data_IF_384328660570
#
_entry.id   IF_384328660570
#
_cell.length_a   1.000
_cell.length_b   1.000
_cell.length_c   1.000
_cell.angle_alpha   90.00
_cell.angle_beta   90.00
_cell.angle_gamma   90.00
#
_symmetry.space_group_name_H-M   'P 1'
#
loop_
_entity.id
_entity.type
_entity.pdbx_description
1 polymer ?
#
# COMPACT_ATOMS: atom_id res chain seq x y z
N UNK A 1 19.05 12.87 9.45
CA UNK A 1 18.34 14.42 8.88
C UNK A 1 18.41 14.24 7.59
N UNK A 2 19.23 12.97 7.21
CA UNK A 2 18.88 12.38 5.70
C UNK A 2 18.09 11.82 5.30
N UNK A 3 17.33 10.78 5.72
CA UNK A 3 15.95 10.25 5.58
C UNK A 3 15.22 10.89 5.63
N UNK A 4 15.10 12.06 6.49
CA UNK A 4 13.87 13.31 6.32
C UNK A 4 13.99 13.73 4.87
N UNK A 5 14.83 13.63 4.32
CA UNK A 5 15.02 15.34 3.15
C UNK A 5 14.87 13.83 2.19
N UNK A 6 14.99 12.84 2.00
CA UNK A 6 14.87 12.11 0.79
C UNK A 6 13.45 11.82 0.99
N UNK A 7 12.89 11.26 2.08
CA UNK A 7 11.49 11.86 2.52
C UNK A 7 10.52 12.69 1.68
N UNK A 8 11.01 13.62 2.22
CA UNK A 8 10.02 15.13 1.74
C UNK A 8 10.76 15.35 0.26
N UNK A 9 11.83 14.90 -0.78
CA UNK A 9 12.21 14.84 -1.76
C UNK A 9 11.37 14.08 -3.08
N UNK A 10 10.96 12.90 -2.36
CA UNK A 10 10.26 11.90 -3.19
C UNK A 10 8.76 12.37 -2.74
N UNK A 11 7.96 12.67 -1.43
CA UNK A 11 7.17 13.36 -1.58
C UNK A 11 6.52 14.39 -2.53
N UNK A 12 7.60 15.42 -2.75
CA UNK A 12 7.63 16.59 -3.33
C UNK A 12 7.62 15.85 -5.13
N UNK A 13 8.23 14.76 -5.38
CA UNK A 13 8.48 14.38 -6.70
C UNK A 13 7.07 14.02 -7.11
N UNK A 14 6.65 13.09 -5.87
CA UNK A 14 5.19 12.55 -6.26
C UNK A 14 4.19 13.39 -6.65
N UNK A 15 4.25 14.39 -5.65
CA UNK A 15 3.21 16.00 -5.91
C UNK A 15 3.17 16.38 -7.57
N UNK A 16 4.23 16.61 -7.93
CA UNK A 16 4.90 17.09 -9.18
C UNK A 16 4.09 16.10 -10.14
N UNK A 17 4.42 14.91 -9.72
CA UNK A 17 3.74 13.50 -10.98
C UNK A 17 2.32 13.52 -10.88
N UNK A 18 1.41 14.12 -9.99
CA UNK A 18 -0.14 14.10 -9.91
C UNK A 18 -0.35 15.21 -10.88
N UNK A 19 0.62 16.78 -10.59
CA UNK A 19 0.18 17.23 -11.78
C UNK A 19 -0.29 17.26 -12.99
N UNK A 20 0.52 16.69 -13.89
CA UNK A 20 0.10 15.95 -15.31
C UNK A 20 -1.55 15.48 -15.32
N UNK A 21 -1.89 14.36 -14.99
CA UNK A 21 -3.05 13.58 -14.58
C UNK A 21 -4.19 14.88 -13.67
N UNK A 22 -4.01 16.31 -13.10
CA UNK A 22 -4.68 17.54 -12.69
C UNK A 22 -4.95 18.03 -14.18
N UNK A 23 -3.73 18.30 -14.79
CA UNK A 23 -3.78 19.53 -15.73
C UNK A 23 -5.02 18.46 -16.46
N UNK A 24 -4.65 17.71 -17.06
CA UNK A 24 -5.72 16.69 -18.23
C UNK A 24 -7.16 16.70 -17.99
N UNK A 25 -7.30 16.84 -16.97
CA UNK A 25 -9.23 16.72 -16.40
C UNK A 25 -9.54 18.60 -16.47
N UNK A 26 -8.49 19.27 -15.84
CA UNK A 26 -8.55 20.62 -15.70
C UNK A 26 -8.67 21.25 -17.03
N UNK A 27 -7.71 20.73 -17.63
CA UNK A 27 -8.08 21.24 -18.96
C UNK A 27 -9.04 20.65 -20.03
N UNK A 28 -10.03 19.64 -19.67
CA UNK A 28 -11.01 18.97 -20.03
C UNK A 28 -10.58 18.11 -21.41
N UNK A 29 -9.01 17.73 -21.86
CA UNK A 29 -8.64 16.35 -22.80
C UNK A 29 -9.29 15.33 -21.96
N UNK A 30 -9.25 15.17 -20.62
CA UNK A 30 -9.49 13.79 -20.16
C UNK A 30 -10.60 13.99 -19.02
N UNK A 31 -11.48 13.12 -18.87
CA UNK A 31 -12.54 13.11 -17.54
C UNK A 31 -11.79 12.73 -16.51
N UNK A 32 -12.22 12.74 -15.28
CA UNK A 32 -11.95 12.00 -14.19
C UNK A 32 -12.18 10.57 -14.60
N UNK A 33 -13.18 10.18 -14.74
CA UNK A 33 -13.81 8.66 -15.21
C UNK A 33 -12.36 8.11 -15.89
N UNK A 34 -11.88 8.70 -17.06
CA UNK A 34 -10.80 7.56 -17.35
C UNK A 34 -9.53 7.47 -16.16
N UNK A 35 -9.51 7.75 -15.23
CA UNK A 35 -8.98 6.84 -14.18
C UNK A 35 -9.12 5.89 -14.04
N UNK A 36 -10.57 5.30 -14.53
CA UNK A 36 -10.60 3.84 -14.09
C UNK A 36 -10.06 2.98 -15.12
N UNK A 37 -9.74 3.33 -16.01
CA UNK A 37 -9.13 2.86 -17.05
C UNK A 37 -7.76 2.56 -17.06
N UNK A 38 -6.89 3.23 -16.57
CA UNK A 38 -5.43 3.50 -16.24
C UNK A 38 -5.27 2.89 -14.44
N UNK A 39 -6.39 2.68 -13.83
CA UNK A 39 -6.36 2.12 -12.75
C UNK A 39 -6.10 0.81 -12.96
N UNK A 40 -7.12 0.06 -14.01
CA UNK A 40 -6.74 -1.43 -14.31
C UNK A 40 -5.80 -1.47 -15.12
N UNK A 41 -4.73 -0.56 -15.65
CA UNK A 41 -4.16 -1.16 -16.67
C UNK A 41 -2.70 -0.99 -15.41
N UNK A 42 -2.61 0.08 -14.37
CA UNK A 42 -2.68 -0.23 -13.28
C UNK A 42 -1.82 -1.48 -12.05
N UNK A 43 -3.51 -2.12 -12.29
CA UNK A 43 -3.67 -3.25 -10.73
C UNK A 43 -2.84 -4.50 -11.73
N UNK A 44 -3.64 -4.67 -13.04
CA UNK A 44 -3.09 -5.89 -13.81
C UNK A 44 -1.86 -5.89 -14.55
N UNK A 45 -1.44 -5.27 -14.56
CA UNK A 45 -0.20 -4.62 -15.75
C UNK A 45 1.45 -4.26 -14.55
N UNK A 46 1.43 -3.16 -14.48
CA UNK A 46 1.99 -2.60 -13.59
C UNK A 46 2.55 -3.03 -12.66
N UNK A 47 1.55 -2.93 -11.39
CA UNK A 47 1.55 -3.53 -10.24
C UNK A 47 2.16 -5.29 -10.07
N UNK A 48 1.33 -5.87 -10.80
CA UNK A 48 1.77 -7.67 -10.56
C UNK A 48 3.37 -7.35 -11.37
N UNK A 49 4.07 -7.16 -12.56
CA UNK A 49 5.43 -6.96 -12.51
C UNK A 49 6.47 -6.39 -12.00
N UNK A 50 6.03 -4.90 -11.09
CA UNK A 50 7.12 -4.37 -9.95
C UNK A 50 6.91 -5.07 -8.44
N UNK A 51 5.64 -6.27 -8.17
CA UNK A 51 6.25 -7.21 -7.31
C UNK A 51 6.66 -8.26 -7.33
N UNK A 52 6.46 -8.76 -8.65
CA UNK A 52 7.71 -9.82 -9.15
C UNK A 52 8.75 -9.67 -9.06
N UNK A 53 9.37 -8.53 -9.94
CA UNK A 53 10.45 -7.86 -9.50
C UNK A 53 10.98 -7.88 -8.40
N UNK A 54 10.67 -7.13 -7.60
CA UNK A 54 10.74 -7.06 -5.88
C UNK A 54 11.22 -8.21 -5.45
N UNK A 55 10.54 -9.46 -5.29
CA UNK A 55 10.44 -10.76 -5.37
C UNK A 55 11.73 -11.30 -5.59
N UNK A 56 12.15 -10.82 -6.62
CA UNK A 56 13.08 -11.44 -7.81
C UNK A 56 14.76 -10.74 -7.57
N UNK A 57 14.76 -9.80 -6.39
CA UNK A 57 16.03 -9.07 -6.06
C UNK A 57 16.09 -9.09 -4.49
N UNK A 58 15.13 -10.14 -3.64
CA UNK A 58 15.59 -10.89 -2.69
C UNK A 58 16.22 -11.80 -2.20
N UNK A 59 17.15 -12.22 -1.33
CA UNK A 59 18.18 -12.77 -0.83
C UNK A 59 17.65 -13.78 0.02
N UNK A 60 17.22 -14.69 -0.56
CA UNK A 60 16.60 -15.83 0.89
C UNK A 60 17.80 -16.47 1.59
N UNK A 61 17.66 -16.10 2.92
CA UNK A 61 18.31 -17.07 3.90
C UNK A 61 17.20 -17.54 4.52
N UNK A 62 17.65 -18.79 5.45
CA UNK A 62 16.71 -19.52 6.29
C UNK A 62 15.40 -18.47 7.20
N UNK A 63 16.31 -17.47 7.02
CA UNK A 63 15.21 -16.86 8.44
C UNK A 63 14.43 -15.72 7.72
N UNK A 64 14.15 -15.73 6.17
CA UNK A 64 13.75 -15.06 5.43
C UNK A 64 11.79 -15.45 5.17
N UNK A 65 11.91 -16.99 5.22
CA UNK A 65 10.04 -17.27 5.41
C UNK A 65 9.86 -17.06 6.77
N UNK A 66 10.51 -17.12 7.74
CA UNK A 66 9.58 -16.94 9.08
C UNK A 66 9.19 -15.24 9.38
N UNK A 67 10.41 -14.36 8.89
CA UNK A 67 10.39 -13.10 8.32
C UNK A 67 8.85 -12.37 7.69
N UNK A 68 9.08 -12.78 6.54
CA UNK A 68 7.54 -12.92 5.72
C UNK A 68 6.22 -13.80 6.61
N UNK A 69 6.37 -14.24 7.43
CA UNK A 69 5.03 -14.88 7.98
C UNK A 69 5.02 -13.98 9.17
N UNK A 70 6.05 -13.57 10.08
CA UNK A 70 5.93 -12.90 11.08
C UNK A 70 5.10 -11.00 10.62
N UNK A 71 5.82 -10.50 9.49
CA UNK A 71 5.11 -9.66 8.77
C UNK A 71 3.92 -9.45 8.29
N UNK A 72 3.50 -10.97 8.09
CA UNK A 72 2.23 -11.31 7.56
C UNK A 72 0.87 -11.15 9.22
N UNK A 73 1.89 -11.94 9.93
CA UNK A 73 0.40 -12.08 11.18
C UNK A 73 0.62 -10.56 11.79
N UNK A 74 1.51 -9.80 11.75
CA UNK A 74 1.97 -8.35 12.26
C UNK A 74 0.73 -7.46 11.55
N UNK A 75 0.71 -7.89 10.46
CA UNK A 75 -0.57 -6.81 9.25
C UNK A 75 -1.91 -6.84 9.45
N UNK A 76 -1.97 -8.35 9.62
CA UNK A 76 -3.60 -8.83 10.67
C UNK A 76 -3.90 -8.67 11.80
N UNK A 77 -2.94 -8.33 12.49
CA UNK A 77 -2.54 -8.15 13.76
C UNK A 77 -3.40 -6.66 13.67
N UNK A 78 -2.44 -6.19 13.42
CA UNK A 78 -2.81 -4.56 12.67
C UNK A 78 -4.42 -4.25 12.45
N UNK A 79 -4.31 -4.78 11.22
CA UNK A 79 -5.65 -4.51 10.38
C UNK A 79 -7.03 -4.79 11.23
N UNK A 80 -6.94 -6.06 11.89
CA UNK A 80 -7.96 -6.31 12.67
C UNK A 80 -8.13 -5.57 14.49
N UNK A 81 -7.21 -4.92 14.58
CA UNK A 81 -6.91 -4.06 15.95
C UNK A 81 -7.32 -2.78 15.22
N UNK A 82 -7.59 -2.24 14.17
CA UNK A 82 -8.09 -1.07 14.06
C UNK A 82 -9.29 -1.32 13.26
N UNK A 83 -9.73 -2.22 12.84
CA UNK A 83 -11.20 -2.99 12.58
C UNK A 83 -11.99 -2.55 13.82
N UNK A 84 -11.33 -2.94 15.27
CA UNK A 84 -12.38 -2.99 16.15
C UNK A 84 -12.22 -1.29 16.83
N UNK A 85 -10.87 -0.70 16.47
CA UNK A 85 -10.63 0.59 17.11
C UNK A 85 -11.38 1.97 16.48
N UNK A 86 -11.63 1.68 15.22
CA UNK A 86 -12.46 2.22 14.29
C UNK A 86 -13.95 2.64 14.85
N UNK A 87 -14.19 1.63 15.44
CA UNK A 87 -15.52 2.00 16.06
C UNK A 87 -16.16 2.77 17.16
N UNK A 88 -15.61 3.28 18.25
CA UNK A 88 -15.68 4.08 19.03
C UNK A 88 -14.95 5.23 18.47
N UNK A 89 -13.89 5.85 17.60
CA UNK A 89 -13.75 6.59 16.52
C UNK A 89 -14.80 7.35 15.56
N UNK A 90 -15.44 6.40 15.12
CA UNK A 90 -16.90 6.93 14.32
C UNK A 90 -17.82 7.06 14.96
N UNK A 91 -18.49 6.65 15.91
CA UNK A 91 -19.72 6.75 16.71
C UNK A 91 -20.60 7.89 16.64
N UNK A 92 -19.20 9.29 16.41
CA UNK A 92 -20.02 10.59 16.00
C UNK A 92 -20.79 10.55 14.58
N UNK A 93 -20.94 9.91 13.86
CA UNK A 93 -21.34 10.05 12.75
C UNK A 93 -22.83 8.77 13.21
N UNK A 94 -23.99 9.20 12.58
CA UNK A 94 -25.60 8.39 13.30
C UNK A 94 -26.01 7.72 11.87
N UNK A 95 -25.62 8.43 10.61
CA UNK A 95 -25.84 7.57 9.65
C UNK A 95 -25.02 6.25 8.93
N UNK A 96 -25.49 4.87 9.00
CA UNK A 96 -24.92 4.06 9.38
C UNK A 96 -23.71 3.67 7.41
N UNK A 97 -24.27 3.79 6.64
CA UNK A 97 -23.53 4.75 5.40
C UNK A 97 -22.44 5.54 5.68
N UNK A 98 -22.91 6.45 6.27
CA UNK A 98 -21.16 7.47 6.35
C UNK A 98 -20.48 7.26 7.65
N UNK A 99 -21.12 6.65 8.57
CA UNK A 99 -20.33 5.40 9.65
C UNK A 99 -18.99 4.86 8.66
N UNK A 100 -19.98 3.73 8.34
CA UNK A 100 -18.93 3.02 7.16
C UNK A 100 -17.69 2.90 6.37
N UNK A 101 -18.29 4.26 5.83
CA UNK A 101 -17.26 4.71 4.89
C UNK A 101 -16.01 5.50 5.69
N UNK A 102 -16.03 6.42 6.39
CA UNK A 102 -15.30 6.54 7.67
C UNK A 102 -14.93 5.50 8.33
N UNK A 103 -15.00 4.21 8.71
CA UNK A 103 -14.18 3.22 8.99
C UNK A 103 -13.98 2.97 8.38
N UNK A 104 -14.36 2.66 6.98
CA UNK A 104 -13.24 2.24 5.71
C UNK A 104 -12.00 2.96 5.64
N UNK A 105 -12.36 4.33 5.44
CA UNK A 105 -11.16 4.98 5.26
C UNK A 105 -9.78 5.35 6.59
N UNK A 106 -10.14 4.92 8.15
CA UNK A 106 -9.39 4.89 8.84
C UNK A 106 -8.55 3.73 8.55
N UNK A 107 -9.77 2.27 8.49
CA UNK A 107 -8.57 0.95 8.33
C UNK A 107 -8.07 0.75 7.26
N UNK A 108 -8.19 1.09 6.00
CA UNK A 108 -7.72 0.81 5.03
C UNK A 108 -7.03 2.02 3.98
N UNK A 109 -5.37 1.54 3.65
CA UNK A 109 -4.85 2.39 3.52
C UNK A 109 -4.75 1.98 1.67
N UNK A 110 -3.82 3.13 0.79
CA UNK A 110 -3.94 3.00 -0.65
C UNK A 110 -2.58 2.52 -0.47
N UNK A 111 -1.76 1.25 0.06
CA UNK A 111 -0.75 0.56 0.03
C UNK A 111 -0.18 0.09 -1.74
N UNK A 112 -1.46 -0.39 -2.33
CA UNK A 112 -0.64 -0.73 -3.45
C UNK A 112 -0.68 0.64 -4.35
N UNK A 113 -1.25 1.60 -4.62
CA UNK A 113 -1.25 2.64 -5.64
C UNK A 113 -0.12 3.64 -4.99
N UNK A 114 -0.08 3.81 -3.67
CA UNK A 114 1.41 4.50 -3.43
C UNK A 114 1.99 4.31 -2.32
N UNK A 115 1.85 3.44 -1.23
CA UNK A 115 2.71 2.22 -0.54
C UNK A 115 3.45 1.93 -1.19
N UNK A 116 3.68 0.94 -2.13
CA UNK A 116 4.62 0.41 -2.92
C UNK A 116 5.39 0.99 -3.51
N UNK A 117 5.31 1.93 -4.45
CA UNK A 117 5.65 3.30 -5.53
C UNK A 117 6.77 3.91 -4.51
N UNK A 118 6.21 4.30 -3.14
CA UNK A 118 6.89 5.20 -1.98
C UNK A 118 8.00 4.45 -1.73
N UNK A 119 7.62 3.16 -1.53
CA UNK A 119 8.62 2.05 -0.74
C UNK A 119 10.01 1.87 -1.54
N UNK A 120 9.57 1.93 -2.49
CA UNK A 120 10.45 1.19 -3.83
C UNK A 120 11.53 2.67 -4.67
N UNK A 121 10.84 4.04 -4.01
CA UNK A 121 11.53 5.66 -4.38
C UNK A 121 12.43 5.52 -3.18
N UNK A 122 11.48 5.41 -1.90
CA UNK A 122 12.67 5.54 -0.70
C UNK A 122 13.67 4.58 -0.23
N UNK A 123 13.68 3.78 -0.44
CA UNK A 123 14.67 2.48 -0.31
C UNK A 123 14.62 1.64 -1.44
N UNK A 124 15.52 2.37 -2.70
CA UNK A 124 15.70 1.91 -3.83
C UNK A 124 16.70 0.66 -3.88
N UNK A 125 17.50 0.42 -2.60
CA UNK A 125 18.34 -0.58 -2.17
C UNK A 125 18.32 -1.67 -1.57
N UNK A 126 16.94 -1.18 -0.58
CA UNK A 126 16.14 -2.76 0.29
C UNK A 126 15.00 -3.02 -0.08
N UNK A 127 14.90 -4.23 -1.38
CA UNK A 127 13.89 -4.73 -1.55
C UNK A 127 13.14 -5.76 -0.96
N UNK A 128 13.58 -5.91 0.40
CA UNK A 128 13.10 -6.27 1.59
C UNK A 128 11.88 -5.61 2.05
N UNK A 129 12.39 -4.20 2.17
CA UNK A 129 11.47 -2.89 2.39
C UNK A 129 9.91 -3.14 1.40
N UNK A 130 10.03 -3.06 0.29
CA UNK A 130 9.33 -3.30 -0.85
C UNK A 130 8.43 -4.11 -0.20
N UNK A 131 8.99 -5.83 -0.18
CA UNK A 131 8.33 -6.87 -0.15
C UNK A 131 7.70 -6.88 1.11
N UNK A 132 7.71 -6.11 2.16
CA UNK A 132 6.78 -6.20 3.58
C UNK A 132 5.60 -5.46 3.15
N UNK A 133 5.86 -4.22 2.58
CA UNK A 133 4.22 -3.41 2.21
C UNK A 133 4.04 -3.57 0.56
N UNK A 134 4.75 -5.10 0.18
CA UNK A 134 3.78 -5.79 -0.84
C UNK A 134 2.98 -7.11 -0.25
N UNK A 135 3.50 -7.87 1.62
CA UNK A 135 2.68 -8.38 1.91
C UNK A 135 1.42 -7.33 2.82
N UNK A 136 1.93 -6.60 3.37
CA UNK A 136 0.75 -5.57 4.19
C UNK A 136 -0.35 -5.82 2.69
N UNK A 137 0.31 -4.90 2.08
CA UNK A 137 -0.76 -5.10 0.53
C UNK A 137 -1.74 -5.88 0.19
N UNK A 138 -1.21 -6.75 0.16
CA UNK A 138 -1.86 -8.22 0.14
C UNK A 138 -3.16 -8.53 1.04
N UNK A 139 -2.46 -8.41 2.31
CA UNK A 139 -3.54 -8.38 3.61
C UNK A 139 -5.16 -7.33 3.42
N UNK A 140 -4.13 -5.78 3.11
CA UNK A 140 -5.04 -5.02 2.93
C UNK A 140 -6.53 -5.46 1.68
N UNK A 141 -5.87 -5.88 0.44
CA UNK A 141 -7.11 -6.22 -0.59
C UNK A 141 -7.84 -6.78 -0.12
N UNK A 142 -7.36 -8.28 0.95
CA UNK A 142 -8.21 -8.87 1.07
C UNK A 142 -9.18 -8.58 2.37
N UNK A 143 -8.53 -7.55 3.01
CA UNK A 143 -9.35 -6.71 3.94
C UNK A 143 -10.57 -5.80 3.45
N UNK A 144 -10.28 -5.07 1.84
CA UNK A 144 -10.75 -4.49 1.49
C UNK A 144 -12.29 -5.21 0.40
N UNK A 145 -12.06 -6.21 -0.01
CA UNK A 145 -13.03 -7.33 -0.67
C UNK A 145 -14.15 -7.73 0.62
N UNK A 146 -13.66 -8.07 1.38
CA UNK A 146 -14.47 -8.57 2.56
C UNK A 146 -14.98 -7.25 3.61
N UNK A 147 -14.65 -7.05 4.51
CA UNK A 147 -14.44 -6.03 5.34
C UNK A 147 -15.12 -4.66 5.08
N UNK A 148 -14.37 -4.54 4.13
CA UNK A 148 -14.43 -2.99 3.19
C UNK A 148 -15.90 -3.03 2.30
N UNK A 149 -15.90 -3.74 2.03
CA UNK A 149 -17.33 -3.91 1.22
C UNK A 149 -18.39 -4.56 1.80
N UNK A 150 -18.27 -4.74 2.92
CA UNK A 150 -19.31 -5.11 4.04
C UNK A 150 -19.79 -3.78 4.51
N UNK A 151 -18.66 -2.94 5.31
CA UNK A 151 -18.56 -1.32 5.81
C UNK A 151 -19.37 -0.25 4.82
N UNK A 152 -18.97 -0.54 3.42
CA UNK A 152 -19.94 0.64 2.86
C UNK A 152 -20.85 -0.36 2.15
N UNK A 153 -21.64 -0.97 1.85
CA UNK A 153 -22.52 -1.82 1.21
C UNK A 153 -23.70 -2.06 2.49
N UNK A 154 -23.24 -2.48 3.85
CA UNK A 154 -23.90 -2.68 4.70
C UNK A 154 -25.03 -3.92 4.18
N UNK A 155 -24.03 -4.88 3.53
CA UNK A 155 -24.85 -6.25 3.17
C UNK A 155 -23.64 -7.14 3.02
N UNK A 156 -23.94 -8.63 3.97
CA UNK A 156 -22.90 -9.24 4.11
C UNK A 156 -22.42 -10.24 2.59
N UNK A 157 -23.88 -9.80 1.28
CA UNK A 157 -24.19 -10.80 0.25
C UNK A 157 -23.14 -10.12 -1.12
N UNK A 158 -22.70 -8.81 -0.55
CA UNK A 158 -22.03 -8.05 -1.23
C UNK A 158 -19.98 -8.36 -1.17
N UNK A 159 -19.92 -9.60 -0.32
CA UNK A 159 -18.55 -9.59 0.28
C UNK A 159 -18.13 -10.70 -0.81
N UNK A 160 -16.72 -10.11 -1.50
CA UNK A 160 -16.39 -11.93 -2.00
C UNK A 160 -15.24 -12.16 -1.68
N UNK A 161 -15.03 -13.20 -1.07
CA UNK A 161 -13.33 -13.67 -1.05
C UNK A 161 -12.85 -14.51 -2.41
N UNK A 162 -13.53 -14.65 -3.01
CA UNK A 162 -13.08 -14.86 -4.50
C UNK A 162 -11.93 -14.07 -5.20
N UNK A 163 -12.59 -12.75 -4.68
CA UNK A 163 -12.25 -11.52 -5.40
C UNK A 163 -10.64 -11.31 -4.82
N UNK A 164 -10.68 -11.42 -3.35
CA UNK A 164 -9.84 -11.52 -2.15
C UNK A 164 -8.43 -12.30 -2.36
N UNK A 165 -8.88 -13.17 -3.14
CA UNK A 165 -7.77 -14.23 -2.94
C UNK A 165 -6.74 -14.61 -4.25
N UNK A 166 -7.85 -14.31 -5.50
CA UNK A 166 -7.76 -14.17 -6.97
C UNK A 166 -7.19 -12.38 -7.00
N UNK A 167 -6.25 -12.38 -6.56
CA UNK A 167 -5.32 -10.91 -6.99
C UNK A 167 -4.12 -11.23 -7.46
N UNK A 168 -4.36 -10.24 -8.73
CA UNK A 168 -3.21 -10.39 -9.88
C UNK A 168 -1.46 -9.85 -9.33
N UNK A 169 -1.47 -9.21 -8.10
CA UNK A 169 -0.82 -8.89 -7.14
C UNK A 169 -0.23 -10.53 -6.33
N UNK A 170 -1.30 -10.92 -5.69
CA UNK A 170 -0.55 -12.14 -4.85
C UNK A 170 0.02 -13.41 -5.95
N UNK A 171 -0.84 -13.12 -7.18
CA UNK A 171 -0.11 -14.74 -8.17
C UNK A 171 1.15 -14.06 -8.62
N UNK A 172 1.41 -12.47 -8.70
CA UNK A 172 2.90 -12.10 -8.97
C UNK A 172 3.60 -12.31 -8.06
N UNK A 173 3.53 -11.99 -6.52
CA UNK A 173 4.40 -12.08 -5.41
C UNK A 173 4.61 -13.60 -5.26
N UNK A 174 3.78 -14.81 -5.27
CA UNK A 174 3.96 -16.57 -5.41
C UNK A 174 5.31 -16.95 -6.83
N UNK A 175 4.42 -16.36 -7.81
CA UNK A 175 5.22 -16.47 -9.09
C UNK A 175 6.77 -15.70 -8.95
N UNK A 176 6.64 -14.38 -8.34
CA UNK A 176 8.07 -14.08 -8.30
C UNK A 176 9.05 -15.27 -6.76
N UNK A 177 8.77 -15.75 -6.20
CA UNK A 177 9.43 -16.18 -4.99
C UNK A 177 9.29 -17.81 -5.49
N UNK A 178 8.50 -18.17 -6.34
CA UNK A 178 8.69 -19.42 -6.95
C UNK A 178 10.44 -19.14 -7.79
N UNK A 179 9.93 -18.17 -8.80
CA UNK A 179 11.87 -18.22 -9.82
C UNK A 179 12.80 -17.61 -9.29
N UNK A 180 12.19 -16.70 -7.97
CA UNK A 180 13.70 -16.47 -7.41
C UNK A 180 14.18 -18.07 -6.43
N UNK A 181 13.46 -18.52 -5.98
CA UNK A 181 14.17 -20.01 -5.62
C UNK A 181 14.27 -20.89 -6.53
N UNK A 182 14.05 -21.15 -7.98
CA UNK A 182 14.72 -21.85 -8.52
C UNK A 182 15.64 -20.98 -9.21
N UNK A 183 16.09 -19.91 -8.46
CA UNK A 183 17.47 -18.89 -9.43
C UNK A 183 17.72 -18.54 -10.88
N UNK A 184 16.07 -18.61 -11.50
CA UNK A 184 16.00 -18.18 -12.92
C UNK A 184 16.73 -17.56 -13.49
N UNK A 185 16.50 -16.12 -12.52
CA UNK A 185 17.17 -14.80 -13.12
C UNK A 185 18.48 -14.94 -13.21
N UNK A 186 19.43 -16.33 -12.67
CA UNK A 186 20.57 -16.54 -12.91
C UNK A 186 20.96 -17.11 -14.40
N UNK A 187 19.92 -17.81 -14.81
CA UNK A 187 20.23 -18.48 -16.43
C UNK A 187 19.29 -17.41 -17.61
N UNK A 188 18.34 -16.23 -16.80
CA UNK A 188 17.45 -15.54 -18.13
C UNK A 188 17.10 -14.76 -17.28
N UNK A 189 18.23 -13.62 -17.66
CA UNK A 189 18.32 -12.16 -16.44
C UNK A 189 17.73 -10.87 -17.32
N UNK A 190 17.39 -11.16 -18.85
CA UNK A 190 15.89 -10.96 -19.03
C UNK A 190 14.70 -10.62 -18.50
N UNK A 191 14.70 -11.67 -17.68
CA UNK A 191 13.30 -11.67 -17.09
C UNK A 191 12.97 -10.73 -16.00
N UNK A 192 14.03 -10.21 -15.31
CA UNK A 192 13.79 -9.08 -14.83
C UNK A 192 14.32 -7.79 -15.20
N UNK A 193 15.33 -7.54 -16.48
CA UNK A 193 14.88 -6.36 -17.21
C UNK A 193 13.70 -6.25 -18.06
N UNK A 194 12.63 -7.16 -18.01
CA UNK A 194 11.26 -7.04 -18.97
C UNK A 194 10.31 -6.97 -17.82
N UNK A 195 10.48 -7.45 -16.51
CA UNK A 195 9.37 -7.10 -15.93
C UNK A 195 9.98 -5.32 -15.22
N UNK A 196 10.95 -4.77 -14.99
CA UNK A 196 11.48 -3.73 -14.87
C UNK A 196 10.28 -2.64 -15.92
N UNK A 197 10.56 -2.94 -16.72
CA UNK A 197 9.95 -2.27 -17.68
C UNK A 197 8.33 -1.32 -17.49
N UNK A 198 7.65 -2.62 -16.97
CA UNK A 198 6.29 -2.53 -16.76
C UNK A 198 6.46 -2.14 -15.47
N UNK A 199 7.01 -2.58 -14.42
CA UNK A 199 7.38 -2.17 -13.05
C UNK A 199 7.10 -0.42 -12.70
N UNK A 200 8.36 0.03 -13.79
CA UNK A 200 8.41 1.88 -13.79
C UNK A 200 7.52 2.45 -13.71
N UNK A 201 6.69 2.02 -14.85
CA UNK A 201 5.30 2.83 -15.14
C UNK A 201 4.25 2.67 -13.56
N UNK A 202 4.42 2.18 -13.13
CA UNK A 202 3.20 2.21 -11.59
C UNK A 202 3.86 3.33 -10.80
N UNK A 203 4.90 4.23 -10.39
CA UNK A 203 5.07 5.01 -9.52
C UNK A 203 4.22 6.73 -10.33
N UNK A 204 4.73 6.72 -11.91
CA UNK A 204 4.28 7.80 -12.64
C UNK A 204 2.55 7.60 -12.64
N UNK A 205 2.55 6.57 -12.97
CA UNK A 205 0.55 6.07 -13.28
C UNK A 205 -0.14 6.45 -12.71
N UNK A 206 0.72 6.02 -11.10
CA UNK A 206 -0.29 5.92 -10.08
C UNK A 206 -0.46 7.01 -9.35
N UNK A 207 0.26 8.42 -9.69
CA UNK A 207 -0.20 9.47 -9.35
C UNK A 207 -0.36 10.43 -10.15
N UNK A 208 -0.73 9.80 -11.46
CA UNK A 208 -1.39 10.56 -12.54
C UNK A 208 -2.84 10.35 -12.31
N UNK A 209 -2.90 9.33 -11.94
CA UNK A 209 -4.53 8.82 -11.56
C UNK A 209 -4.78 9.24 -10.71
N UNK A 210 -3.93 9.73 -9.09
CA UNK A 210 -4.67 10.80 -7.95
C UNK A 210 -4.71 12.23 -8.57
N UNK A 211 -3.59 12.72 -9.38
CA UNK A 211 -4.33 13.78 -10.18
C UNK A 211 -5.87 13.86 -10.85
N UNK A 212 -5.32 13.04 -11.71
CA UNK A 212 -6.69 13.17 -12.53
C UNK A 212 -8.30 13.07 -11.18
N UNK A 213 -8.02 11.95 -10.47
CA UNK A 213 -9.23 12.16 -9.23
C UNK A 213 -9.67 13.26 -8.61
N UNK A 214 -8.08 14.40 -8.41
CA UNK A 214 -7.96 15.55 -7.67
C UNK A 214 -8.85 16.56 -8.68
N UNK A 215 -8.63 16.57 -9.99
CA UNK A 215 -8.62 17.75 -10.78
C UNK A 215 -10.54 17.13 -10.82
N UNK A 216 -11.22 16.11 -10.56
CA UNK A 216 -12.56 15.91 -11.06
C UNK A 216 -13.45 16.32 -9.39
N UNK A 217 -12.61 16.74 -8.73
CA UNK A 217 -13.37 16.95 -7.61
C UNK A 217 -13.40 18.36 -7.15
N UNK A 218 -14.50 19.21 -6.55
CA UNK A 218 -14.33 20.60 -6.27
C UNK A 218 -13.55 20.58 -4.88
N UNK A 219 -12.54 21.92 -4.80
CA UNK A 219 -11.70 22.08 -3.65
C UNK A 219 -13.25 22.42 -2.64
N UNK A 220 -14.29 22.99 -2.97
CA UNK A 220 -15.17 22.98 -1.53
C UNK A 220 -15.55 21.53 -1.23
N UNK A 221 -15.75 20.84 -1.71
CA UNK A 221 -16.43 19.46 -1.51
C UNK A 221 -14.83 18.71 -1.14
N UNK A 222 -13.66 19.15 -1.29
CA UNK A 222 -12.77 18.60 -1.35
C UNK A 222 -11.99 18.81 0.70
N UNK A 223 -12.29 20.10 0.66
CA UNK A 223 -12.07 21.28 2.15
C UNK A 223 -13.38 21.26 3.33
N UNK A 224 -14.39 21.30 2.62
CA UNK A 224 -15.64 21.25 3.42
C UNK A 224 -16.39 20.91 4.38
N UNK A 225 -15.44 19.90 4.57
CA UNK A 225 -15.71 18.78 5.47
C UNK A 225 -15.07 19.01 6.98
N UNK A 226 -15.61 19.07 8.21
CA UNK A 226 -14.62 18.69 8.93
C UNK A 226 -14.29 17.36 9.69
N UNK A 227 -15.36 16.73 8.95
CA UNK A 227 -15.12 15.15 9.31
C UNK A 227 -14.04 14.62 8.38
N UNK A 228 -13.44 15.17 7.35
CA UNK A 228 -12.50 14.63 6.51
C UNK A 228 -11.32 14.85 7.19
N UNK A 229 -11.20 16.05 7.91
CA UNK A 229 -9.85 16.22 8.62
C UNK A 229 -10.02 15.78 9.69
N UNK A 230 -10.88 15.08 10.34
CA UNK A 230 -10.87 14.01 11.23
C UNK A 230 -10.48 13.24 11.22
N UNK A 231 -11.05 12.35 10.09
CA UNK A 231 -10.22 10.90 9.66
C UNK A 231 -8.89 11.33 8.76
N UNK A 232 -7.90 12.32 7.99
CA UNK A 232 -6.76 12.79 8.34
C UNK A 232 -6.21 12.56 9.41
N UNK A 233 -6.48 13.23 10.50
CA UNK A 233 -5.77 13.11 11.52
C UNK A 233 -5.64 11.92 12.21
N UNK A 234 -6.72 11.04 12.71
CA UNK A 234 -6.80 10.11 12.62
C UNK A 234 -5.79 9.21 11.78
N UNK A 235 -5.63 9.64 10.43
CA UNK A 235 -4.82 8.62 9.67
C UNK A 235 -3.33 8.78 9.87
N UNK A 236 -3.39 10.46 9.82
CA UNK A 236 -1.91 11.06 8.99
C UNK A 236 -0.90 10.87 10.82
N UNK A 237 -1.70 11.05 11.90
CA UNK A 237 -1.17 11.29 13.44
C UNK A 237 -1.53 10.24 14.20
N UNK A 238 -2.74 10.00 14.27
CA UNK A 238 -2.49 8.89 15.43
C UNK A 238 -2.71 7.00 15.27
N UNK A 239 -3.03 6.80 13.92
CA UNK A 239 -2.33 5.28 12.89
C UNK A 239 -0.69 5.32 13.22
N UNK A 240 -0.52 6.05 12.63
CA UNK A 240 1.52 6.13 12.78
C UNK A 240 1.91 6.13 14.31
N UNK A 241 1.35 6.89 15.07
CA UNK A 241 1.79 6.89 16.37
C UNK A 241 1.46 5.78 16.85
N UNK A 242 0.15 4.96 17.05
CA UNK A 242 0.19 3.95 17.37
C UNK A 242 1.12 3.02 17.12
N UNK A 243 1.12 2.47 15.70
CA UNK A 243 1.99 1.56 14.84
C UNK A 243 3.15 1.55 15.89
N UNK A 244 3.74 3.21 15.56
CA UNK A 244 5.20 3.48 16.29
C UNK A 244 5.22 2.40 17.26
N UNK A 245 4.56 3.18 18.19
CA UNK A 245 4.24 3.09 20.13
C UNK A 245 4.35 1.19 19.78
N UNK A 246 3.46 0.56 19.34
CA UNK A 246 3.40 -1.03 19.05
C UNK A 246 4.98 -1.28 18.64
N UNK A 247 5.38 -0.54 17.87
CA UNK A 247 7.16 -1.14 17.15
C UNK A 247 8.08 -1.11 18.57
N UNK A 248 8.11 -0.42 19.05
CA UNK A 248 8.78 0.07 20.58
C UNK A 248 8.63 -0.96 21.40
N UNK A 249 7.18 -1.02 21.71
CA UNK A 249 6.66 -2.09 23.01
C UNK A 249 7.16 -3.01 22.70
N UNK A 250 7.08 -3.64 21.75
CA UNK A 250 7.50 -5.51 20.59
C UNK A 250 9.26 -4.92 21.04
N UNK A 251 9.89 -4.03 20.97
CA UNK A 251 11.55 -3.95 20.83
C UNK A 251 11.46 -3.85 22.37
N UNK A 252 10.78 -3.15 23.22
CA UNK A 252 11.03 -2.93 24.58
C UNK A 252 10.73 -5.00 25.38
N UNK A 253 10.29 -5.21 24.76
CA UNK A 253 9.38 -6.88 25.74
C UNK A 253 10.30 -7.81 24.99
N UNK A 254 11.14 -7.35 24.29
CA UNK A 254 11.91 -8.32 23.64
C UNK A 254 13.66 -7.96 23.31
N UNK A 255 14.30 -7.76 24.51
CA UNK A 255 15.48 -7.53 24.50
C UNK A 255 16.16 -8.98 23.80
N UNK A 256 15.19 -9.58 22.93
CA UNK A 256 15.88 -10.90 22.23
C UNK A 256 15.31 -11.18 21.48
N UNK A 257 15.62 -11.48 19.98
CA UNK A 257 15.02 -11.67 19.11
C UNK A 257 14.46 -11.70 17.81
N UNK A 258 13.32 -10.31 18.23
CA UNK A 258 12.81 -9.94 16.83
C UNK A 258 13.73 -8.33 16.42
N UNK A 259 14.79 -8.28 17.48
CA UNK A 259 15.53 -6.84 16.96
C UNK A 259 16.24 -7.64 16.18
N UNK A 260 16.85 -8.42 15.92
CA UNK A 260 17.86 -9.40 15.36
C UNK A 260 17.20 -9.12 13.76
N UNK A 261 16.18 -9.02 13.19
CA UNK A 261 15.72 -9.25 12.05
C UNK A 261 15.42 -7.77 11.21
N UNK A 262 15.02 -7.34 12.34
CA UNK A 262 14.62 -5.33 11.87
C UNK A 262 15.68 -4.33 11.72
N UNK A 263 16.93 -4.82 13.15
CA UNK A 263 18.52 -4.57 12.94
C UNK A 263 19.28 -5.13 11.59
N UNK A 264 18.99 -6.10 11.55
CA UNK A 264 19.76 -6.89 9.99
C UNK A 264 19.16 -6.04 9.18
N UNK A 265 18.16 -5.60 8.68
CA UNK A 265 17.45 -4.73 7.66
C UNK A 265 17.71 -3.50 7.87
N UNK A 266 18.20 -2.54 8.87
CA UNK A 266 18.49 -1.75 8.81
C UNK A 266 20.27 -1.24 9.10
N UNK A 267 20.36 -2.52 9.21
CA UNK A 267 21.82 -2.16 9.62
C UNK A 267 23.00 -3.09 8.55
N UNK A 268 22.52 -3.09 7.77
CA UNK A 268 23.42 -3.58 6.43
C UNK A 268 23.91 -2.85 5.51
N UNK A 269 24.90 -1.92 6.26
CA UNK A 269 25.64 -1.26 5.70
C UNK A 269 27.42 -2.05 6.27
#
# INVERSE_FOLDING_TARGET
MEALEIMLRNVLVFVLLAVPGLLLVKTKLLKSEHSAVLSKVLLYLGLPFLVFKSTLDISFDSGMIATILIVAAVGIVYSFGWFFLSKPITKMEKEDKKRGMMRFCCILSNNGFLGIPLAAAVFPDQPLVVTFVVIINIITNALIYTLGVYLIAGDKSAVSVKKAVVNPVLIAFVLGLIVNLLDLPKYVPEITSYSAYFGNIVTPLSMMILGMKLGGVSLKTMFGSWKTYYVAAIKLLFVPALAVGVAFGCVAVKGSGLAFGVRRAVSAD
#
